data_IF_987098271228
#
_entry.id   IF_987098271228
#
_cell.length_a   1.000
_cell.length_b   1.000
_cell.length_c   1.000
_cell.angle_alpha   90.00
_cell.angle_beta   90.00
_cell.angle_gamma   90.00
#
_symmetry.space_group_name_H-M   'P 1'
#
loop_
_entity.id
_entity.type
_entity.pdbx_description
1 polymer ?
#
# COMPACT_ATOMS: atom_id res chain seq x y z
N UNK A 1 -2.36 -1.55 84.40
CA UNK A 1 -3.41 -2.56 83.48
C UNK A 1 -3.00 -3.14 82.45
N UNK A 2 -2.64 -4.05 82.54
CA UNK A 2 -1.26 -4.92 81.34
C UNK A 2 -3.08 -5.49 80.43
N UNK A 3 -2.84 -5.71 79.34
CA UNK A 3 -1.71 -6.98 78.33
C UNK A 3 -1.30 -5.91 76.98
N UNK A 4 -0.59 -6.51 76.57
CA UNK A 4 0.60 -7.56 75.85
C UNK A 4 -0.17 -8.39 74.93
N UNK A 5 0.50 -8.35 73.66
CA UNK A 5 1.08 -9.12 72.31
C UNK A 5 0.96 -8.50 71.27
N UNK A 6 2.50 -8.71 71.09
CA UNK A 6 3.26 -10.03 70.26
C UNK A 6 2.70 -10.38 68.99
N UNK A 7 3.82 -10.85 67.87
CA UNK A 7 3.70 -11.15 66.78
C UNK A 7 3.76 -9.94 65.95
N UNK A 8 5.25 -10.14 65.30
CA UNK A 8 6.42 -11.27 64.37
C UNK A 8 5.81 -10.71 63.14
N UNK A 9 7.17 -11.46 62.13
CA UNK A 9 6.39 -11.51 60.61
C UNK A 9 6.84 -10.81 59.42
N UNK A 10 8.10 -9.97 59.23
CA UNK A 10 9.25 -10.95 58.10
C UNK A 10 8.53 -10.54 56.69
N UNK A 11 9.56 -10.17 55.89
CA UNK A 11 9.40 -10.54 54.49
C UNK A 11 9.37 -9.61 53.43
N UNK A 12 10.20 -8.88 52.45
CA UNK A 12 10.14 -8.30 51.29
C UNK A 12 9.43 -8.88 50.71
N UNK A 13 8.44 -8.42 49.26
CA UNK A 13 8.11 -8.71 48.49
C UNK A 13 8.26 -8.20 47.08
N UNK A 14 9.20 -8.42 46.37
CA UNK A 14 9.28 -7.64 45.22
C UNK A 14 8.69 -7.07 44.07
N UNK A 15 9.49 -6.04 43.67
CA UNK A 15 9.29 -5.33 42.37
C UNK A 15 9.14 -6.21 41.19
N UNK A 16 8.07 -6.59 40.24
CA UNK A 16 7.57 -6.94 39.01
C UNK A 16 6.89 -6.12 38.03
N UNK A 17 7.30 -5.32 37.12
CA UNK A 17 6.95 -4.68 36.33
C UNK A 17 5.52 -5.51 35.37
N UNK A 18 4.48 -5.22 35.41
CA UNK A 18 3.52 -5.85 34.74
C UNK A 18 3.89 -5.31 32.91
N UNK A 19 4.60 -5.61 32.24
CA UNK A 19 4.56 -5.48 30.68
C UNK A 19 3.52 -6.24 30.28
N UNK A 20 2.52 -5.68 29.88
CA UNK A 20 1.55 -6.44 28.89
C UNK A 20 1.99 -7.09 27.27
N UNK A 21 2.81 -8.28 27.24
CA UNK A 21 2.94 -8.48 25.85
C UNK A 21 1.62 -9.11 25.36
N UNK A 22 1.32 -8.36 24.58
CA UNK A 22 0.06 -8.85 23.76
C UNK A 22 1.19 -9.69 22.51
N UNK A 23 0.81 -10.62 22.60
CA UNK A 23 1.31 -11.88 22.12
C UNK A 23 -0.02 -11.97 20.62
N UNK A 24 0.55 -11.28 19.47
CA UNK A 24 -0.18 -11.56 18.33
C UNK A 24 0.39 -12.75 18.08
N UNK A 25 -0.79 -13.89 17.63
CA UNK A 25 -0.40 -14.87 16.73
C UNK A 25 -0.79 -15.20 15.60
N UNK A 26 0.53 -15.14 14.72
CA UNK A 26 0.61 -15.22 13.50
C UNK A 26 0.93 -16.55 13.23
N UNK A 27 -0.87 -16.45 12.58
CA UNK A 27 -1.05 -17.90 11.87
C UNK A 27 -0.49 -17.70 10.35
N UNK A 28 0.59 -17.39 9.97
CA UNK A 28 1.50 -18.08 8.90
C UNK A 28 0.69 -19.61 8.93
N UNK A 29 -0.28 -19.84 7.18
CA UNK A 29 -0.38 -21.21 7.26
C UNK A 29 1.11 -21.91 7.13
N UNK A 30 1.83 -22.01 8.01
CA UNK A 30 3.01 -23.21 7.56
C UNK A 30 2.72 -24.35 8.10
N UNK A 31 2.50 -25.39 7.04
CA UNK A 31 3.24 -27.16 6.75
C UNK A 31 3.21 -27.55 7.73
N UNK A 32 2.93 -28.40 8.22
CA UNK A 32 3.73 -28.87 9.85
C UNK A 32 5.04 -29.34 8.97
N UNK A 33 6.24 -29.21 9.18
CA UNK A 33 7.66 -29.78 9.26
C UNK A 33 7.40 -31.24 8.72
N UNK A 34 7.49 -31.62 7.66
CA UNK A 34 8.03 -33.27 7.18
C UNK A 34 9.27 -33.76 7.49
N UNK A 35 9.54 -34.57 8.68
CA UNK A 35 10.85 -35.08 9.43
C UNK A 35 11.13 -36.06 8.19
N UNK A 36 12.13 -35.74 7.79
CA UNK A 36 12.80 -37.27 6.32
C UNK A 36 13.97 -36.05 6.20
N UNK A 37 15.34 -37.07 6.45
CA UNK A 37 16.41 -36.97 5.70
C UNK A 37 16.44 -36.94 4.32
N UNK A 38 17.38 -35.33 3.34
CA UNK A 38 17.10 -35.29 2.23
C UNK A 38 18.82 -35.53 2.22
N UNK A 39 19.23 -37.03 1.33
CA UNK A 39 20.22 -36.92 0.92
C UNK A 39 20.68 -37.17 -0.68
N UNK A 40 20.78 -35.62 -0.78
CA UNK A 40 21.23 -35.33 -2.02
C UNK A 40 21.36 -33.89 -2.54
N UNK A 41 21.68 -32.93 -3.54
CA UNK A 41 22.61 -31.36 -3.66
C UNK A 41 21.14 -30.54 -4.36
N UNK A 42 19.96 -30.91 -4.20
CA UNK A 42 18.86 -30.29 -4.48
C UNK A 42 17.67 -30.16 -3.69
N UNK A 43 17.44 -29.02 -3.05
CA UNK A 43 16.16 -29.18 -2.24
C UNK A 43 15.07 -28.69 -2.97
N UNK A 44 14.08 -29.98 -3.24
CA UNK A 44 12.70 -29.44 -3.75
C UNK A 44 12.06 -27.95 -3.58
N UNK A 45 12.00 -27.31 -4.07
CA UNK A 45 11.14 -26.19 -4.01
C UNK A 45 9.60 -26.87 -3.30
N UNK A 46 9.08 -26.06 -2.36
CA UNK A 46 7.56 -26.31 -2.09
C UNK A 46 6.57 -26.12 -2.91
N UNK A 47 6.25 -27.38 -3.46
CA UNK A 47 5.09 -27.29 -3.89
C UNK A 47 3.70 -27.19 -3.27
N UNK A 48 3.15 -25.46 -3.61
CA UNK A 48 1.72 -25.30 -3.34
C UNK A 48 1.09 -25.40 -3.63
N UNK A 49 -0.03 -26.67 -3.53
CA UNK A 49 -1.13 -26.90 -4.13
C UNK A 49 -2.18 -26.30 -3.92
N UNK A 50 -1.74 -24.89 -3.12
CA UNK A 50 -3.08 -23.90 -3.32
C UNK A 50 -3.11 -22.81 -4.10
N UNK A 51 -2.18 -22.78 -5.03
CA UNK A 51 -2.14 -21.48 -6.12
C UNK A 51 -3.02 -22.19 -6.94
N UNK A 52 -4.27 -21.40 -6.37
CA UNK A 52 -4.97 -21.12 -7.22
C UNK A 52 -4.91 -19.80 -8.04
N UNK A 53 -4.17 -20.79 -9.80
CA UNK A 53 -3.84 -19.37 -10.65
C UNK A 53 -5.46 -18.57 -10.60
N UNK A 54 -5.49 -17.09 -10.42
CA UNK A 54 -6.75 -16.61 -11.03
C UNK A 54 -6.31 -16.08 -11.74
N UNK A 55 -6.61 -16.99 -12.92
CA UNK A 55 -6.63 -17.01 -14.51
C UNK A 55 -5.94 -16.01 -15.03
N UNK A 56 -5.41 -15.82 -15.07
CA UNK A 56 -4.22 -15.03 -16.31
C UNK A 56 -5.09 -14.48 -17.77
N UNK A 57 -6.28 -14.37 -17.64
CA UNK A 57 -7.12 -14.40 -18.44
C UNK A 57 -8.43 -13.37 -18.49
N UNK A 58 -7.90 -12.37 -17.45
CA UNK A 58 -8.26 -10.71 -17.59
C UNK A 58 -7.49 -10.23 -17.87
N UNK A 59 -6.97 -9.46 -18.95
CA UNK A 59 -6.58 -8.33 -19.53
C UNK A 59 -7.94 -7.47 -19.13
N UNK A 60 -8.02 -6.86 -17.88
CA UNK A 60 -8.20 -5.68 -17.82
C UNK A 60 -8.29 -5.32 -18.97
N UNK A 61 -9.52 -5.33 -19.95
CA UNK A 61 -10.35 -4.62 -20.78
C UNK A 61 -11.26 -3.56 -19.52
N UNK A 62 -9.99 -2.37 -19.02
CA UNK A 62 -10.49 -0.99 -18.58
C UNK A 62 -11.32 -0.60 -19.20
N UNK A 63 -12.77 -0.64 -18.60
CA UNK A 63 -14.32 -0.23 -18.72
C UNK A 63 -13.43 1.43 -18.96
N UNK A 64 -13.60 1.50 -20.65
CA UNK A 64 -13.31 3.10 -21.37
C UNK A 64 -14.20 3.84 -21.33
N UNK A 65 -15.54 3.37 -20.94
CA UNK A 65 -16.97 3.46 -21.75
C UNK A 65 -17.16 4.29 -20.22
N UNK A 66 -16.65 4.58 -18.94
CA UNK A 66 -17.09 5.39 -17.99
C UNK A 66 -15.95 6.50 -17.92
N UNK A 67 -15.33 6.68 -18.45
CA UNK A 67 -14.03 7.33 -18.26
C UNK A 67 -14.71 8.94 -18.79
N UNK A 68 -14.83 10.20 -18.00
CA UNK A 68 -14.79 11.38 -18.16
C UNK A 68 -13.95 11.93 -19.73
N UNK A 69 -14.81 12.60 -20.46
CA UNK A 69 -14.30 13.21 -21.94
C UNK A 69 -13.25 14.15 -21.79
N UNK A 70 -12.79 14.45 -20.59
CA UNK A 70 -11.35 15.41 -20.10
C UNK A 70 -10.56 14.23 -20.24
N UNK A 71 -10.50 13.12 -19.48
CA UNK A 71 -9.44 12.46 -19.14
C UNK A 71 -9.35 11.32 -20.72
N UNK A 72 -10.20 11.40 -21.64
CA UNK A 72 -9.59 10.43 -22.49
C UNK A 72 -8.80 11.43 -23.81
N UNK A 73 -9.35 12.43 -23.35
CA UNK A 73 -8.18 13.76 -24.11
C UNK A 73 -6.70 13.90 -23.95
N UNK A 74 -6.78 13.53 -22.14
CA UNK A 74 -5.66 13.58 -21.65
C UNK A 74 -4.70 12.27 -21.84
N UNK A 75 -5.54 10.96 -21.89
CA UNK A 75 -4.81 9.88 -22.52
C UNK A 75 -4.41 10.17 -23.92
N UNK A 76 -5.08 10.75 -25.25
CA UNK A 76 -4.74 10.98 -26.12
C UNK A 76 -3.66 11.40 -26.54
N UNK A 77 -3.39 12.85 -25.32
CA UNK A 77 -1.84 13.62 -25.34
C UNK A 77 -0.65 12.65 -25.21
N UNK A 78 -1.11 12.15 -24.58
CA UNK A 78 -0.06 11.03 -23.90
C UNK A 78 0.49 10.18 -24.63
N UNK A 79 -0.47 9.70 -25.87
CA UNK A 79 -0.14 8.29 -26.82
C UNK A 79 0.17 9.76 -28.27
N UNK A 80 0.31 10.74 -28.19
CA UNK A 80 0.99 11.36 -29.19
C UNK A 80 2.15 12.21 -28.90
N UNK A 81 2.73 11.72 -27.32
CA UNK A 81 3.95 11.91 -27.45
C UNK A 81 4.80 11.20 -27.38
N UNK A 82 6.35 11.49 -26.94
CA UNK A 82 7.34 10.47 -26.87
C UNK A 82 7.04 9.49 -26.21
N UNK A 83 7.02 7.88 -26.14
CA UNK A 83 7.02 7.18 -25.04
C UNK A 83 7.37 7.29 -24.13
N UNK A 84 7.29 7.78 -22.83
CA UNK A 84 7.65 7.60 -21.37
C UNK A 84 8.02 6.30 -21.05
N UNK A 85 9.25 6.05 -20.14
CA UNK A 85 10.34 5.54 -19.13
C UNK A 85 10.44 6.09 -17.77
N UNK A 86 9.85 5.99 -16.46
CA UNK A 86 8.18 4.74 -16.48
C UNK A 86 6.83 5.03 -17.44
N UNK A 87 6.00 3.90 -17.94
CA UNK A 87 5.58 4.46 -17.99
C UNK A 87 4.12 4.99 -17.22
N UNK A 88 3.53 6.18 -18.19
CA UNK A 88 2.45 7.27 -17.17
C UNK A 88 1.04 6.24 -16.84
N UNK A 89 0.94 6.38 -15.55
CA UNK A 89 0.11 5.46 -14.88
C UNK A 89 -1.54 6.57 -14.82
N UNK A 90 -2.39 6.42 -15.12
CA UNK A 90 -3.59 7.51 -14.08
C UNK A 90 -4.10 6.55 -13.49
N UNK A 91 -4.87 6.72 -12.30
CA UNK A 91 -5.19 6.43 -11.16
C UNK A 91 -6.63 7.12 -10.87
N UNK A 92 -7.59 6.41 -10.27
CA UNK A 92 -8.30 7.36 -9.41
C UNK A 92 -8.71 6.99 -8.28
N UNK A 93 -8.49 7.90 -7.16
CA UNK A 93 -8.67 7.93 -5.87
C UNK A 93 -10.21 8.34 -5.30
N UNK A 94 -10.45 7.95 -3.70
CA UNK A 94 -11.09 8.33 -2.86
C UNK A 94 -10.41 9.55 -2.33
N UNK A 95 -10.46 11.21 -2.06
CA UNK A 95 -9.98 12.16 -1.40
C UNK A 95 -10.84 13.01 -1.08
N UNK A 96 -10.24 12.94 -0.01
CA UNK A 96 -11.81 14.39 1.01
C UNK A 96 -12.79 14.12 0.56
N UNK A 97 -13.49 13.07 0.98
CA UNK A 97 -14.94 12.64 0.12
C UNK A 97 -14.57 12.59 -1.56
N UNK A 98 -14.15 13.43 -2.00
CA UNK A 98 -14.36 14.04 -3.71
C UNK A 98 -13.16 12.23 -4.23
N UNK A 99 -13.79 11.93 -5.76
CA UNK A 99 -13.33 11.61 -6.99
C UNK A 99 -11.90 12.18 -7.06
N UNK A 100 -10.68 12.23 -6.89
CA UNK A 100 -9.74 12.47 -7.96
C UNK A 100 -8.95 11.78 -9.32
N UNK A 101 -8.28 11.80 -9.92
CA UNK A 101 -7.55 11.20 -10.71
C UNK A 101 -5.92 11.88 -10.32
N UNK A 102 -5.01 10.70 -10.38
CA UNK A 102 -3.89 10.71 -10.14
C UNK A 102 -2.49 10.42 -11.43
N UNK A 103 -2.41 11.38 -12.00
CA UNK A 103 -1.24 11.32 -12.85
C UNK A 103 0.02 10.71 -12.41
N UNK A 104 0.64 9.90 -12.83
CA UNK A 104 1.96 10.17 -12.81
C UNK A 104 3.33 10.61 -13.66
N UNK A 105 4.27 11.38 -13.06
CA UNK A 105 5.37 11.89 -13.57
C UNK A 105 6.34 11.02 -14.03
N UNK A 106 7.11 11.08 -14.89
CA UNK A 106 8.52 9.73 -15.53
C UNK A 106 9.32 10.13 -14.98
N UNK A 107 9.79 11.20 -14.34
CA UNK A 107 10.77 11.44 -13.35
C UNK A 107 10.43 12.04 -12.07
N UNK A 108 11.26 11.92 -10.60
CA UNK A 108 10.87 12.54 -9.86
C UNK A 108 11.36 14.45 -9.80
N UNK A 109 12.32 14.84 -10.63
CA UNK A 109 12.07 16.29 -10.66
C UNK A 109 11.09 16.93 -11.57
N UNK A 110 9.73 15.77 -12.20
CA UNK A 110 8.92 16.56 -12.70
C UNK A 110 7.84 16.22 -11.35
N UNK A 111 6.33 16.92 -11.58
CA UNK A 111 5.53 16.77 -11.16
C UNK A 111 4.49 15.91 -11.35
N UNK A 112 4.09 14.97 -10.94
CA UNK A 112 3.17 14.23 -10.77
C UNK A 112 1.70 15.20 -10.34
N UNK A 113 0.72 14.85 -11.47
CA UNK A 113 -0.35 15.85 -11.12
C UNK A 113 -1.36 14.98 -10.64
N UNK A 114 -2.50 15.45 -9.21
CA UNK A 114 -3.88 14.95 -8.61
C UNK A 114 -5.03 16.45 -9.68
N UNK A 115 -5.98 15.65 -10.36
CA UNK A 115 -7.15 16.68 -11.10
C UNK A 115 -8.30 16.01 -10.18
N UNK A 116 -9.09 17.07 -10.02
CA UNK A 116 -10.90 16.73 -9.98
C UNK A 116 -11.18 15.77 -10.81
N UNK A 117 -12.63 15.82 -10.10
CA UNK A 117 -14.09 14.67 -11.29
C UNK A 117 -13.82 15.99 -12.95
N UNK A 118 -13.59 16.96 -12.52
CA UNK A 118 -13.73 17.47 -14.14
C UNK A 118 -12.56 17.98 -14.51
N UNK A 119 -11.38 17.49 -14.26
CA UNK A 119 -10.06 17.45 -15.06
C UNK A 119 -9.57 18.64 -14.62
N UNK A 120 -9.63 19.80 -13.42
CA UNK A 120 -8.90 21.05 -12.86
C UNK A 120 -7.62 19.97 -12.25
N UNK A 121 -7.12 20.55 -12.39
CA UNK A 121 -5.66 20.31 -11.13
C UNK A 121 -5.83 21.47 -10.06
N UNK A 122 -5.36 20.22 -9.12
CA UNK A 122 -6.04 20.54 -7.84
C UNK A 122 -4.79 20.66 -6.94
N UNK A 123 -3.13 19.92 -7.49
CA UNK A 123 -2.33 20.23 -6.97
C UNK A 123 -0.97 19.21 -7.14
N UNK A 124 0.14 19.19 -7.01
CA UNK A 124 1.03 17.99 -7.24
C UNK A 124 1.80 17.83 -5.85
N UNK A 125 1.42 16.54 -5.75
CA UNK A 125 1.55 15.73 -4.47
C UNK A 125 3.02 15.35 -4.44
N UNK A 126 3.69 15.04 -5.66
CA UNK A 126 5.19 14.78 -5.21
C UNK A 126 5.91 15.30 -6.61
N UNK A 127 7.03 15.07 -6.82
CA UNK A 127 7.86 15.23 -8.06
C UNK A 127 8.80 16.81 -7.59
N UNK A 128 9.08 17.61 -8.62
CA UNK A 128 9.61 18.86 -8.58
C UNK A 128 11.31 18.50 -8.11
N UNK A 129 11.87 19.64 -8.18
CA UNK A 129 13.60 19.17 -7.28
C UNK A 129 13.84 19.04 -6.44
N UNK A 130 12.57 19.04 -5.29
CA UNK A 130 12.38 18.77 -3.79
C UNK A 130 12.04 17.13 -3.96
N UNK A 131 11.50 16.61 -5.16
CA UNK A 131 10.58 15.41 -4.71
C UNK A 131 9.57 15.38 -4.09
N UNK A 132 8.99 16.83 -3.43
CA UNK A 132 7.79 17.12 -2.53
C UNK A 132 6.73 17.42 -3.07
N UNK A 133 6.57 17.96 -4.24
CA UNK A 133 5.75 18.32 -5.26
C UNK A 133 5.60 20.19 -4.35
N UNK A 134 4.21 20.48 -4.70
CA UNK A 134 3.69 21.76 -4.41
C UNK A 134 3.24 22.31 -3.34
N UNK A 135 3.15 21.61 -2.56
CA UNK A 135 3.06 21.46 -1.26
C UNK A 135 1.41 21.55 -0.83
N UNK A 136 0.51 22.12 -1.73
CA UNK A 136 -1.06 22.61 -2.37
C UNK A 136 -1.61 21.07 -1.50
N UNK A 137 -1.55 19.46 -1.41
CA UNK A 137 -1.44 18.06 -1.15
C UNK A 137 -0.36 17.75 -0.45
N UNK A 138 0.02 18.23 0.85
CA UNK A 138 1.08 17.60 1.24
C UNK A 138 0.38 16.13 1.94
N UNK A 139 -0.75 15.83 2.29
CA UNK A 139 -1.49 14.44 2.74
C UNK A 139 -1.82 13.81 1.81
N UNK A 140 -2.04 14.21 0.46
CA UNK A 140 -2.32 13.12 -0.60
C UNK A 140 -1.98 11.92 -1.05
N UNK A 141 -0.91 10.86 -0.49
CA UNK A 141 -0.03 9.76 -0.15
C UNK A 141 -0.57 9.49 0.92
N UNK A 142 -1.31 9.80 2.34
CA UNK A 142 -1.51 9.24 3.03
C UNK A 142 -3.07 8.99 3.34
N UNK A 143 -3.82 10.04 2.90
CA UNK A 143 -4.96 10.16 2.61
C UNK A 143 -5.85 9.57 1.49
N UNK A 144 -5.31 9.52 0.74
CA UNK A 144 -6.22 8.92 -0.92
C UNK A 144 -6.34 7.18 -0.37
N UNK A 145 -7.83 7.12 -0.58
CA UNK A 145 -8.19 5.61 -0.61
C UNK A 145 -8.68 4.71 -1.36
N UNK A 146 -9.41 3.73 -2.01
CA UNK A 146 -10.04 3.06 -3.23
C UNK A 146 -9.48 3.62 -4.13
N UNK A 147 -7.99 3.13 -4.59
CA UNK A 147 -7.15 3.03 -5.81
C UNK A 147 -7.53 2.38 -6.62
N UNK A 148 -8.02 2.57 -7.84
CA UNK A 148 -8.19 2.25 -9.44
C UNK A 148 -7.38 2.70 -10.01
N UNK A 149 -6.41 1.48 -10.95
CA UNK A 149 -6.00 2.05 -12.01
C UNK A 149 -6.85 2.41 -13.04
N UNK A 150 -7.23 3.32 -14.14
CA UNK A 150 -8.17 3.94 -15.17
C UNK A 150 -7.30 3.69 -15.97
N UNK A 151 -6.21 3.75 -16.34
CA UNK A 151 -5.15 3.65 -17.59
C UNK A 151 -3.96 3.74 -17.14
N UNK A 152 -2.74 3.01 -18.51
CA UNK A 152 -1.36 2.81 -17.90
C UNK A 152 -1.40 2.66 -19.56
N UNK A 153 -0.28 3.53 -20.05
CA UNK A 153 0.60 3.87 -21.58
C UNK A 153 0.86 2.56 -21.84
N UNK A 154 0.10 1.70 -22.80
CA UNK A 154 0.44 0.56 -23.51
C UNK A 154 2.04 0.86 -23.72
N UNK A 155 2.44 1.15 -24.17
CA UNK A 155 3.61 2.08 -25.37
C UNK A 155 5.07 1.10 -25.05
#
# INVERSE_FOLDING_TARGET
>A
MRPTFLFAFTSAALLLTGACQRGVAVNTPTDPPVAGYVNGTDTPNPTSANTTDLTRNRATAFDTTARPQWLETRIQNHLAEKKQNPPVHIYRYRYNDQVVYFETAPCCDQFSTVYDAKGKVLCHPDGGITGRGDGQCADFTKNRTAEMLVWQDPR
#
